data_IF_061991337246
#
_entry.id   IF_061991337246
#
_cell.length_a   1.000
_cell.length_b   1.000
_cell.length_c   1.000
_cell.angle_alpha   90.00
_cell.angle_beta   90.00
_cell.angle_gamma   90.00
#
_symmetry.space_group_name_H-M   'P 1'
#
loop_
_entity.id
_entity.type
_entity.pdbx_description
1 polymer ?
#
# COMPACT_ATOMS: atom_id res chain seq x y z
N UNK A 1 4.69 -56.98 13.53
CA UNK A 1 6.04 -57.13 12.83
C UNK A 1 5.58 -55.53 11.81
N UNK A 2 6.41 -54.97 12.17
CA UNK A 2 6.26 -53.42 11.65
C UNK A 2 7.68 -53.22 10.86
N UNK A 3 8.01 -52.97 9.29
CA UNK A 3 9.21 -53.10 9.07
C UNK A 3 8.90 -51.63 8.93
N UNK A 4 9.87 -50.81 9.10
CA UNK A 4 10.90 -49.35 8.52
C UNK A 4 11.89 -49.47 7.67
N UNK A 5 10.98 -48.89 6.55
CA UNK A 5 11.39 -48.24 5.50
C UNK A 5 12.97 -47.29 5.45
N UNK A 6 13.93 -47.33 5.55
CA UNK A 6 14.63 -46.73 5.65
C UNK A 6 15.43 -45.91 4.03
N UNK A 7 15.09 -45.01 3.70
CA UNK A 7 15.63 -44.70 2.00
C UNK A 7 16.71 -43.63 2.39
N UNK A 8 17.88 -44.59 1.92
CA UNK A 8 18.95 -43.66 1.82
C UNK A 8 19.47 -43.07 0.46
N UNK A 9 19.80 -41.94 0.55
CA UNK A 9 19.94 -41.13 -0.50
C UNK A 9 21.37 -40.77 -0.54
N UNK A 10 22.37 -41.60 -1.18
CA UNK A 10 23.23 -41.51 -2.24
C UNK A 10 23.49 -40.81 -2.68
N UNK A 11 24.41 -39.68 -1.93
CA UNK A 11 25.28 -38.63 -2.75
C UNK A 11 26.53 -39.66 -3.29
N UNK A 12 26.43 -39.30 -5.07
CA UNK A 12 27.42 -40.02 -5.77
C UNK A 12 28.57 -38.73 -6.00
N UNK A 13 29.50 -38.30 -4.79
CA UNK A 13 31.04 -37.19 -5.40
C UNK A 13 31.90 -37.95 -6.68
N UNK A 14 31.52 -37.06 -7.70
CA UNK A 14 32.51 -37.57 -9.04
C UNK A 14 33.73 -36.34 -8.39
N UNK A 15 34.88 -37.40 -7.61
CA UNK A 15 35.98 -36.42 -7.80
C UNK A 15 36.96 -36.32 -9.42
N UNK A 16 36.90 -35.54 -10.09
CA UNK A 16 37.77 -35.55 -11.36
C UNK A 16 39.05 -34.39 -10.86
N UNK A 17 40.42 -35.02 -10.18
CA UNK A 17 41.68 -34.10 -10.29
C UNK A 17 42.03 -33.91 -12.00
N UNK A 18 41.95 -32.90 -11.98
CA UNK A 18 43.06 -32.39 -12.89
C UNK A 18 43.72 -30.69 -12.49
N UNK A 19 45.03 -31.43 -12.45
CA UNK A 19 46.05 -30.23 -12.10
C UNK A 19 45.90 -29.85 -12.80
N UNK A 20 45.92 -27.79 -12.87
CA UNK A 20 46.62 -26.99 -13.56
C UNK A 20 46.40 -25.51 -13.04
N UNK A 21 46.97 -24.50 -11.85
CA UNK A 21 46.66 -23.48 -12.24
C UNK A 21 45.38 -22.83 -11.75
N UNK A 22 45.96 -22.38 -10.25
CA UNK A 22 44.60 -21.88 -9.24
C UNK A 22 43.66 -20.69 -9.92
N UNK A 23 42.43 -21.44 -10.34
CA UNK A 23 41.36 -20.44 -10.28
C UNK A 23 40.31 -21.77 -9.05
N UNK A 24 39.83 -21.39 -7.61
CA UNK A 24 39.19 -21.87 -6.86
C UNK A 24 38.16 -21.53 -7.79
N UNK A 25 37.01 -22.15 -7.91
CA UNK A 25 35.52 -22.01 -8.03
C UNK A 25 35.03 -20.93 -7.14
N UNK A 26 34.72 -19.83 -6.91
CA UNK A 26 33.69 -19.43 -6.34
C UNK A 26 32.36 -19.98 -6.84
N UNK A 27 32.31 -20.62 -5.71
CA UNK A 27 30.89 -21.03 -5.29
C UNK A 27 29.89 -19.96 -4.84
N UNK A 28 29.10 -19.57 -6.15
CA UNK A 28 28.08 -18.77 -5.90
C UNK A 28 27.06 -19.43 -5.40
N UNK A 29 27.32 -18.15 -3.84
CA UNK A 29 26.26 -18.70 -3.13
C UNK A 29 25.00 -18.31 -3.36
N UNK A 30 23.72 -19.03 -3.88
CA UNK A 30 22.70 -19.11 -4.46
C UNK A 30 22.00 -17.90 -3.52
N UNK A 31 21.17 -16.39 -3.80
CA UNK A 31 20.76 -15.80 -2.60
C UNK A 31 19.70 -16.38 -2.40
N UNK A 32 19.05 -15.84 -0.98
CA UNK A 32 17.84 -16.38 -0.11
C UNK A 32 16.58 -16.13 -1.02
N UNK A 33 16.01 -16.79 -1.43
CA UNK A 33 14.67 -16.13 -1.92
C UNK A 33 14.32 -15.27 -1.41
N UNK A 34 13.95 -14.39 -2.11
CA UNK A 34 13.31 -12.99 -1.38
C UNK A 34 12.25 -13.16 -0.63
N UNK A 35 12.47 -12.63 0.43
CA UNK A 35 11.46 -13.04 1.51
C UNK A 35 9.90 -12.59 0.82
N UNK A 36 8.84 -13.32 1.11
CA UNK A 36 8.05 -13.39 0.52
C UNK A 36 6.82 -12.03 0.91
N UNK A 37 6.08 -11.30 0.24
CA UNK A 37 5.26 -9.95 1.14
C UNK A 37 4.68 -10.72 1.90
N UNK A 38 4.48 -9.90 3.54
CA UNK A 38 3.49 -10.50 4.83
C UNK A 38 2.47 -9.67 4.68
N UNK A 39 1.21 -10.43 4.13
CA UNK A 39 0.14 -10.32 4.46
C UNK A 39 -0.53 -10.43 5.32
N UNK A 40 -0.08 -10.35 6.56
CA UNK A 40 -0.50 -11.11 7.71
C UNK A 40 -1.85 -10.09 8.71
N UNK A 41 -1.24 -8.91 8.30
CA UNK A 41 -2.13 -7.38 9.03
C UNK A 41 -1.94 -6.53 8.31
N UNK A 42 -1.87 -6.36 7.06
CA UNK A 42 -1.56 -4.52 5.92
C UNK A 42 -2.63 -3.25 6.81
N UNK A 43 -1.97 -2.60 7.01
CA UNK A 43 -2.99 -1.54 6.86
C UNK A 43 -3.43 -1.37 5.25
N UNK A 44 -4.50 -0.69 5.83
CA UNK A 44 -5.35 0.08 4.20
C UNK A 44 -5.46 0.88 3.96
N UNK A 45 -4.54 1.81 3.21
CA UNK A 45 -4.45 3.14 3.77
C UNK A 45 -5.21 3.43 2.38
N UNK A 46 -6.46 4.54 2.50
CA UNK A 46 -6.83 5.19 1.32
C UNK A 46 -6.76 6.69 1.26
N UNK A 47 -6.38 7.10 0.18
CA UNK A 47 -5.92 8.35 -0.13
C UNK A 47 -7.04 8.97 -0.38
N UNK A 48 -7.15 10.30 -0.50
CA UNK A 48 -7.99 11.78 -0.35
C UNK A 48 -7.58 11.98 -1.77
N UNK A 49 -8.76 12.23 -2.55
CA UNK A 49 -9.01 12.98 -4.15
C UNK A 49 -9.66 14.31 -4.05
N UNK A 50 -10.23 15.02 -3.00
CA UNK A 50 -10.63 16.21 -2.83
C UNK A 50 -12.43 16.01 -2.77
N UNK A 51 -12.92 16.99 -1.85
CA UNK A 51 -14.17 17.11 -1.84
C UNK A 51 -15.04 18.25 -2.69
N UNK A 52 -16.27 17.94 -2.76
CA UNK A 52 -16.83 19.61 -3.31
C UNK A 52 -17.19 20.75 -2.39
N UNK A 53 -16.99 21.72 -3.10
CA UNK A 53 -17.55 22.92 -1.93
C UNK A 53 -18.33 23.24 -0.96
N UNK A 54 -19.43 22.41 -1.07
CA UNK A 54 -20.37 21.98 -0.48
C UNK A 54 -19.82 21.07 0.83
N UNK A 55 -18.15 20.75 1.00
CA UNK A 55 -17.85 19.41 1.71
C UNK A 55 -18.36 17.63 1.73
N UNK A 56 -18.87 17.71 0.53
CA UNK A 56 -19.38 16.30 -0.08
C UNK A 56 -18.94 15.76 -0.52
N UNK A 57 -18.47 14.27 -0.61
CA UNK A 57 -17.36 13.60 -1.20
C UNK A 57 -17.64 13.90 -3.08
N UNK A 58 -16.54 13.83 -3.20
CA UNK A 58 -16.39 13.52 -4.73
C UNK A 58 -16.89 12.31 -5.35
N UNK A 59 -16.96 11.54 -6.42
CA UNK A 59 -17.61 10.54 -6.54
C UNK A 59 -16.12 9.28 -6.99
N UNK A 60 -15.07 10.13 -6.98
CA UNK A 60 -13.60 9.24 -7.07
C UNK A 60 -13.80 9.27 -5.87
N UNK A 61 -13.58 9.69 -4.82
CA UNK A 61 -13.11 9.77 -3.37
C UNK A 61 -14.17 8.44 -2.45
N UNK A 62 -15.81 8.34 -2.99
CA UNK A 62 -16.29 7.34 -2.82
C UNK A 62 -16.38 6.17 -3.39
N UNK A 63 -15.32 6.41 -4.46
CA UNK A 63 -15.07 5.17 -5.15
C UNK A 63 -13.84 4.14 -3.78
N UNK A 64 -12.76 5.00 -4.06
CA UNK A 64 -11.88 5.11 -3.30
C UNK A 64 -11.91 4.40 -1.84
N UNK A 65 -13.38 4.83 -1.12
CA UNK A 65 -13.55 4.31 0.02
C UNK A 65 -14.53 2.61 -0.09
N UNK A 66 -15.08 2.56 -1.46
CA UNK A 66 -16.02 1.47 -1.73
C UNK A 66 -14.73 -0.03 -1.80
N UNK A 67 -13.47 0.33 -2.22
CA UNK A 67 -12.75 -0.13 -2.58
C UNK A 67 -12.20 -0.46 -1.38
N UNK A 68 -11.44 0.59 -0.51
CA UNK A 68 -10.78 0.20 0.80
C UNK A 68 -11.41 -0.58 1.51
N UNK A 69 -12.67 -0.70 1.55
CA UNK A 69 -13.73 -1.26 2.53
C UNK A 69 -13.80 -2.79 1.78
N UNK A 70 -14.25 -3.34 0.41
CA UNK A 70 -14.12 -4.10 -0.03
C UNK A 70 -12.66 -5.22 0.70
N UNK A 71 -11.43 -4.56 0.09
CA UNK A 71 -10.17 -4.75 0.37
C UNK A 71 -9.97 -5.37 2.13
N UNK A 72 -10.65 -4.93 3.11
CA UNK A 72 -10.55 -4.77 4.00
C UNK A 72 -11.36 -6.07 4.95
N UNK A 73 -12.36 -6.23 4.23
CA UNK A 73 -13.20 -7.78 4.52
C UNK A 73 -12.09 -9.02 4.20
N UNK A 74 -11.25 -8.71 3.57
CA UNK A 74 -10.36 -9.92 3.27
C UNK A 74 -9.53 -10.19 4.42
N UNK A 75 -9.46 -8.83 5.43
CA UNK A 75 -8.13 -8.33 6.42
C UNK A 75 -8.99 -7.91 7.44
N UNK A 76 -9.96 -9.20 8.25
CA UNK A 76 -10.35 -8.75 9.58
C UNK A 76 -9.88 -8.21 10.95
N UNK A 77 -8.21 -8.11 10.71
CA UNK A 77 -7.79 -7.86 12.13
C UNK A 77 -7.07 -6.22 11.52
N UNK A 78 -6.93 -6.61 10.09
CA UNK A 78 -6.34 -4.78 9.70
C UNK A 78 -7.31 -3.70 10.11
N UNK A 79 -6.76 -2.22 10.06
CA UNK A 79 -6.93 -1.05 10.25
C UNK A 79 -6.92 -0.67 8.70
N UNK A 80 -7.92 0.12 8.78
CA UNK A 80 -8.06 1.20 7.60
C UNK A 80 -7.57 2.53 7.86
N UNK A 81 -6.88 2.85 7.39
CA UNK A 81 -6.05 4.85 7.30
C UNK A 81 -6.95 5.57 6.23
N UNK A 82 -7.61 6.59 6.69
CA UNK A 82 -8.17 7.56 5.80
C UNK A 82 -7.07 8.25 6.07
N UNK A 83 -6.37 8.97 4.95
CA UNK A 83 -5.57 10.19 4.49
C UNK A 83 -6.11 10.96 3.76
N UNK A 84 -6.15 12.62 4.28
CA UNK A 84 -6.30 13.85 3.25
C UNK A 84 -7.17 14.52 3.94
N UNK A 85 -6.43 15.78 3.95
CA UNK A 85 -6.88 17.38 5.00
C UNK A 85 -7.52 17.72 3.78
N UNK A 86 -7.13 18.96 2.78
CA UNK A 86 -8.01 19.98 2.00
C UNK A 86 -9.38 19.99 2.43
N UNK A 87 -9.49 21.01 3.06
CA UNK A 87 -11.00 21.51 4.20
C UNK A 87 -12.08 22.08 3.03
N UNK A 88 -13.03 21.27 3.26
CA UNK A 88 -14.22 22.22 2.26
C UNK A 88 -15.44 22.22 3.78
N UNK A 89 -15.85 23.38 3.39
CA UNK A 89 -16.66 23.82 4.52
C UNK A 89 -17.06 22.70 6.08
N UNK A 90 -15.54 23.27 6.55
CA UNK A 90 -15.34 22.49 7.65
C UNK A 90 -15.47 21.06 7.85
N UNK A 91 -15.32 20.38 6.57
CA UNK A 91 -14.93 19.10 6.14
C UNK A 91 -13.44 18.82 5.75
N UNK A 92 -12.82 17.76 6.59
CA UNK A 92 -11.76 17.33 5.54
C UNK A 92 -11.87 16.03 4.86
N UNK A 93 -11.30 15.28 3.97
CA UNK A 93 -11.51 14.21 3.06
C UNK A 93 -10.96 13.33 3.99
N UNK A 94 -10.29 12.78 5.13
CA UNK A 94 -10.49 11.94 5.66
C UNK A 94 -11.69 11.48 6.75
N UNK A 95 -12.06 12.99 7.54
CA UNK A 95 -13.78 12.76 7.80
C UNK A 95 -14.70 12.29 7.58
N UNK A 96 -14.69 12.71 6.08
CA UNK A 96 -15.74 12.37 5.05
C UNK A 96 -15.59 11.04 5.03
N UNK A 97 -14.59 10.22 4.85
CA UNK A 97 -14.12 8.91 3.99
C UNK A 97 -14.25 8.12 5.55
N UNK A 98 -13.93 8.57 6.91
CA UNK A 98 -14.26 7.86 8.16
C UNK A 98 -15.89 7.64 8.36
N UNK A 99 -16.70 8.72 8.13
CA UNK A 99 -18.18 8.88 8.57
C UNK A 99 -18.54 7.66 7.37
N UNK A 100 -18.34 7.72 6.00
CA UNK A 100 -18.76 6.68 5.36
C UNK A 100 -18.44 5.38 5.39
N UNK A 101 -17.36 5.06 6.02
CA UNK A 101 -16.94 3.93 6.32
C UNK A 101 -17.56 3.30 7.65
N UNK A 102 -18.34 4.47 8.00
CA UNK A 102 -19.12 3.84 9.24
C UNK A 102 -20.51 3.36 9.32
N UNK A 103 -20.83 4.54 8.54
CA UNK A 103 -22.29 4.15 7.75
C UNK A 103 -22.35 2.88 6.96
N UNK A 104 -21.00 2.40 6.34
CA UNK A 104 -21.32 0.87 5.53
C UNK A 104 -21.28 0.00 6.68
N UNK A 105 -21.10 0.67 8.01
CA UNK A 105 -21.09 -1.06 9.28
C UNK A 105 -19.28 -1.11 9.57
N UNK A 106 -18.47 -0.68 9.00
CA UNK A 106 -16.84 -0.40 9.22
C UNK A 106 -16.86 -0.33 10.89
N UNK A 107 -16.29 -1.12 11.56
CA UNK A 107 -15.78 -0.85 13.02
C UNK A 107 -15.50 0.54 12.91
N UNK A 108 -15.22 1.65 13.98
CA UNK A 108 -15.13 2.80 14.12
C UNK A 108 -13.42 3.08 14.86
N UNK A 109 -13.21 1.77 15.48
CA UNK A 109 -11.86 1.64 16.17
C UNK A 109 -10.89 0.87 15.56
N UNK A 110 -11.46 0.54 14.26
CA UNK A 110 -10.13 0.11 13.38
C UNK A 110 -9.98 1.05 12.28
N UNK A 111 -10.63 2.50 12.15
CA UNK A 111 -9.99 3.56 11.25
C UNK A 111 -9.75 4.49 12.02
N UNK A 112 -8.55 4.92 11.33
CA UNK A 112 -7.41 6.02 11.78
C UNK A 112 -7.08 7.02 11.06
N UNK A 113 -7.57 8.37 11.42
CA UNK A 113 -7.90 9.24 10.59
C UNK A 113 -6.77 10.10 10.49
N UNK A 114 -6.56 10.14 9.08
CA UNK A 114 -4.99 11.22 9.37
C UNK A 114 -5.96 12.53 8.46
N UNK A 115 -5.80 13.81 8.80
CA UNK A 115 -6.56 14.69 8.41
C UNK A 115 -5.86 16.27 8.20
N UNK A 116 -4.51 15.88 7.92
CA UNK A 116 -3.92 17.15 8.11
C UNK A 116 -2.87 17.23 6.38
N UNK A 117 -2.52 16.24 5.68
CA UNK A 117 -2.12 15.96 4.77
C UNK A 117 -2.89 16.39 3.66
N UNK A 118 -2.13 17.61 2.98
CA UNK A 118 -2.69 18.49 1.55
C UNK A 118 -2.04 17.98 0.29
N UNK A 119 -1.29 17.09 0.26
CA UNK A 119 -0.60 16.66 -0.96
C UNK A 119 -0.44 14.67 -0.78
N UNK A 120 -0.05 14.30 -2.16
CA UNK A 120 0.03 12.53 -1.56
C UNK A 120 1.64 12.45 -0.80
N UNK A 121 2.33 13.17 -1.62
CA UNK A 121 3.85 13.25 -0.17
C UNK A 121 3.56 13.01 1.32
N UNK A 122 2.93 14.44 1.58
CA UNK A 122 2.43 14.02 3.04
C UNK A 122 1.01 13.26 3.53
N UNK A 123 0.16 12.71 2.38
CA UNK A 123 0.02 11.53 2.54
C UNK A 123 1.20 10.64 3.20
N UNK A 124 1.67 10.04 2.28
CA UNK A 124 2.78 9.29 2.90
C UNK A 124 3.24 9.37 4.16
N UNK A 125 3.69 10.45 4.13
CA UNK A 125 4.84 11.27 5.38
C UNK A 125 4.11 11.41 6.77
N UNK A 126 2.73 10.87 6.60
CA UNK A 126 1.90 11.14 7.77
C UNK A 126 1.32 10.02 8.05
N UNK A 127 1.03 8.63 7.19
CA UNK A 127 0.52 7.80 7.09
C UNK A 127 1.27 6.34 7.23
N UNK A 128 2.79 5.94 6.85
CA UNK A 128 3.57 5.53 6.90
C UNK A 128 3.95 5.65 8.43
N UNK A 129 3.80 6.31 9.34
CA UNK A 129 4.26 6.25 10.54
C UNK A 129 3.29 5.57 11.24
N UNK A 130 1.98 6.06 11.28
CA UNK A 130 0.93 5.10 11.46
C UNK A 130 -0.07 4.09 11.69
N UNK A 131 0.87 3.59 10.37
CA UNK A 131 1.12 2.23 9.85
C UNK A 131 1.33 1.21 10.94
N UNK A 132 2.79 2.10 10.87
CA UNK A 132 3.61 1.06 11.98
C UNK A 132 3.37 0.81 13.26
N UNK A 133 2.87 2.01 13.58
CA UNK A 133 2.30 2.55 15.23
C UNK A 133 1.16 1.33 15.26
N UNK A 134 0.74 1.04 14.52
CA UNK A 134 -0.54 0.43 14.67
C UNK A 134 0.10 -1.52 14.41
N UNK A 135 1.11 -1.78 14.47
CA UNK A 135 1.74 -2.41 14.29
C UNK A 135 1.14 -3.55 13.19
N UNK A 136 1.36 -3.05 12.10
CA UNK A 136 1.17 -3.44 10.27
C UNK A 136 1.77 -4.15 9.95
N UNK A 137 1.80 -5.36 8.99
CA UNK A 137 2.72 -5.98 8.43
C UNK A 137 3.96 -4.89 6.91
N UNK A 138 2.68 -4.31 6.88
CA UNK A 138 2.84 -3.53 5.30
C UNK A 138 1.71 -2.47 5.44
N UNK A 139 1.57 -1.78 4.12
CA UNK A 139 0.68 -1.53 3.25
C UNK A 139 -0.05 -1.70 2.20
N UNK A 140 -1.62 -2.37 1.70
CA UNK A 140 -2.37 -2.15 0.92
C UNK A 140 -2.76 -0.66 0.71
N UNK A 141 -2.04 -0.10 -0.66
CA UNK A 141 -2.61 1.65 -0.57
C UNK A 141 -3.51 1.21 -1.83
N UNK A 142 -4.63 2.03 -1.06
CA UNK A 142 -6.10 2.50 -2.12
C UNK A 142 -6.05 3.35 -2.70
N UNK A 143 -5.99 3.34 -4.32
CA UNK A 143 -6.43 5.01 -4.93
C UNK A 143 -7.03 5.27 -6.35
N UNK A 144 -6.68 5.57 -7.31
CA UNK A 144 -7.45 5.62 -8.85
C UNK A 144 -6.28 5.47 -10.05
N UNK A 145 -6.56 4.81 -10.76
CA UNK A 145 -5.04 4.53 -11.63
C UNK A 145 -4.62 5.98 -11.88
N UNK A 146 -4.38 6.63 -12.66
CA UNK A 146 -4.40 7.72 -13.08
C UNK A 146 -2.62 8.61 -11.60
N UNK A 147 -3.29 8.06 -10.90
CA UNK A 147 -2.57 8.55 -9.41
C UNK A 147 -1.68 6.95 -9.05
N UNK A 148 -2.00 6.29 -8.85
CA UNK A 148 -1.33 4.90 -8.84
C UNK A 148 0.03 5.28 -8.72
N UNK A 149 1.30 5.29 -10.20
CA UNK A 149 2.34 5.30 -9.70
C UNK A 149 3.03 6.63 -9.02
N UNK A 150 2.62 7.86 -9.12
CA UNK A 150 2.73 8.59 -8.09
C UNK A 150 2.55 8.48 -6.79
N UNK A 151 1.76 7.74 -6.47
CA UNK A 151 1.48 7.26 -5.46
C UNK A 151 2.22 6.18 -4.49
N UNK A 152 2.39 5.45 -5.32
CA UNK A 152 3.35 4.47 -5.05
C UNK A 152 5.01 4.84 -4.58
N UNK A 153 5.62 6.02 -5.70
CA UNK A 153 6.59 6.49 -5.24
C UNK A 153 6.52 7.43 -4.24
N UNK A 154 5.74 8.14 -3.85
CA UNK A 154 5.73 8.87 -2.21
C UNK A 154 6.05 7.80 -1.62
N UNK A 155 5.23 6.85 -1.27
CA UNK A 155 4.92 5.72 0.00
C UNK A 155 6.11 4.99 0.03
N UNK A 156 6.93 4.51 -1.26
CA UNK A 156 8.01 4.01 -0.67
C UNK A 156 9.11 5.07 -0.43
N UNK A 157 9.21 6.04 -1.15
CA UNK A 157 10.35 7.13 -0.38
C UNK A 157 10.07 7.49 0.95
N UNK A 158 8.71 7.28 1.49
CA UNK A 158 8.66 7.39 3.00
C UNK A 158 9.02 6.69 3.83
N UNK A 159 9.55 5.58 3.29
CA UNK A 159 9.66 4.23 4.03
C UNK A 159 8.87 3.18 3.96
N UNK A 160 7.94 3.01 3.53
CA UNK A 160 6.55 2.58 3.39
C UNK A 160 6.45 0.99 2.53
N UNK A 161 6.63 0.17 3.63
CA UNK A 161 6.40 -1.52 2.95
C UNK A 161 5.28 -1.64 2.32
N UNK A 162 5.20 -1.16 0.91
CA UNK A 162 4.28 -1.55 -0.20
C UNK A 162 3.78 -2.93 -0.32
N UNK A 163 3.14 -3.65 0.00
CA UNK A 163 2.53 -4.90 0.31
C UNK A 163 1.89 -5.04 -1.56
N UNK A 164 0.69 -4.29 -1.61
CA UNK A 164 -0.18 -3.88 -2.89
C UNK A 164 -0.80 -2.46 -3.29
N UNK A 165 -1.07 -1.82 -4.36
CA UNK A 165 -2.11 -0.60 -4.73
C UNK A 165 -3.14 -1.51 -5.32
N UNK A 166 -4.41 -1.08 -4.80
CA UNK A 166 -5.67 -1.48 -5.38
C UNK A 166 -5.98 -0.04 -6.14
N UNK A 167 -5.82 0.10 -7.65
CA UNK A 167 -6.30 0.95 -7.98
C UNK A 167 -7.65 0.68 -8.65
N UNK A 168 -8.32 2.19 -8.89
CA UNK A 168 -10.07 2.08 -8.95
C UNK A 168 -9.38 2.48 -10.43
N UNK A 169 -10.33 2.20 -11.70
CA UNK A 169 -10.41 2.66 -12.82
C UNK A 169 -11.22 4.39 -12.87
N UNK A 170 -10.26 5.15 -13.12
CA UNK A 170 -11.14 6.39 -13.65
C UNK A 170 -11.96 6.21 -14.44
N UNK A 171 -13.12 5.92 -15.08
CA UNK A 171 -13.85 5.72 -16.15
C UNK A 171 -14.33 7.12 -16.83
N UNK A 172 -13.69 8.29 -16.35
CA UNK A 172 -14.37 9.62 -16.97
C UNK A 172 -13.25 10.24 -17.66
N UNK A 173 -12.78 10.21 -18.85
CA UNK A 173 -11.38 11.05 -19.53
C UNK A 173 -11.09 12.16 -19.30
N UNK A 174 -11.99 13.21 -18.62
CA UNK A 174 -12.07 14.28 -18.48
C UNK A 174 -11.24 14.64 -17.00
N UNK A 175 -11.89 13.41 -16.06
CA UNK A 175 -11.84 13.91 -14.89
C UNK A 175 -9.86 13.20 -14.65
N UNK A 176 -10.19 12.50 -15.29
CA UNK A 176 -8.54 11.73 -15.23
C UNK A 176 -7.30 12.96 -15.95
N UNK A 177 -7.95 13.76 -16.92
CA UNK A 177 -7.04 14.75 -17.27
C UNK A 177 -6.69 15.85 -16.17
N UNK A 178 -7.82 16.03 -15.45
CA UNK A 178 -7.04 16.96 -14.27
C UNK A 178 -7.04 16.38 -13.32
N UNK A 179 -7.14 15.10 -13.13
CA UNK A 179 -6.40 14.55 -11.61
C UNK A 179 -4.76 14.51 -11.82
N UNK A 180 -4.79 13.75 -13.81
CA UNK A 180 -2.94 14.27 -14.32
C UNK A 180 -2.58 15.45 -14.07
N UNK A 181 -3.26 16.53 -14.44
CA UNK A 181 -2.89 18.05 -14.12
C UNK A 181 -2.35 18.44 -12.67
N UNK A 182 -3.17 18.19 -11.73
CA UNK A 182 -3.23 18.12 -10.22
C UNK A 182 -2.07 17.43 -10.22
N UNK A 183 -2.17 16.34 -10.01
CA UNK A 183 -0.64 15.21 -9.73
C UNK A 183 0.37 15.98 -10.06
N UNK A 184 0.58 16.53 -11.56
CA UNK A 184 2.05 16.92 -12.20
C UNK A 184 2.07 17.95 -11.36
N UNK A 185 0.94 18.87 -11.15
CA UNK A 185 1.40 20.50 -10.35
C UNK A 185 1.52 20.54 -9.02
N UNK A 186 1.20 19.05 -7.82
CA UNK A 186 1.32 18.91 -6.56
C UNK A 186 2.75 18.86 -6.12
N UNK A 187 3.94 18.64 -7.01
CA UNK A 187 5.16 19.16 -6.16
C UNK A 187 5.51 20.50 -5.93
N UNK A 188 4.50 21.60 -6.84
CA UNK A 188 5.49 22.86 -6.92
C UNK A 188 3.61 23.63 -5.80
N UNK A 189 2.82 22.88 -5.43
CA UNK A 189 1.83 23.72 -5.01
C UNK A 189 2.08 23.48 -3.52
N UNK A 190 3.24 22.19 -2.90
CA UNK A 190 2.80 22.06 -1.79
C UNK A 190 4.03 22.05 -0.80
N UNK A 191 5.17 23.05 -0.94
CA UNK A 191 6.46 23.04 -0.48
C UNK A 191 6.10 24.20 0.69
N UNK A 192 5.43 24.09 1.60
CA UNK A 192 5.48 24.94 3.05
C UNK A 192 4.95 23.80 4.17
#
# INVERSE_FOLDING_TARGET
MRRRWKAAAGAIVLAFAAALGGLSPAVAQAEPPAAGKDFSKPAIVILGYGLNPDGTMRTILRRRVLTGLTVAQFFPQSPIIVTGGNPQNGNSEAGQMRKMLMLLGFPDNRIIVEDKANSTVQNARFSVPLAKQAGTSGIILVTSTTHQGRADGDFADAGGNLLATMSYPDGDPTVNVVQFARDAMSPFVNVG
#
